data_IF_887515861132
#
_entry.id   IF_887515861132
#
_cell.length_a   1.000
_cell.length_b   1.000
_cell.length_c   1.000
_cell.angle_alpha   90.00
_cell.angle_beta   90.00
_cell.angle_gamma   90.00
#
_symmetry.space_group_name_H-M   'P 1'
#
loop_
_entity.id
_entity.type
_entity.pdbx_description
1 polymer ?
#
# COMPACT_ATOMS: atom_id res chain seq x y z
N UNK A 1 19.97 27.73 -30.84
CA UNK A 1 20.12 28.64 -32.14
C UNK A 1 20.82 27.86 -33.05
N UNK A 2 20.49 28.07 -34.42
CA UNK A 2 20.90 27.45 -35.14
C UNK A 2 22.23 27.92 -35.41
N UNK A 3 23.58 26.95 -36.48
CA UNK A 3 25.00 28.08 -36.36
C UNK A 3 25.11 29.68 -37.33
N UNK A 4 23.85 30.04 -37.77
CA UNK A 4 23.69 31.34 -38.50
C UNK A 4 22.98 32.18 -37.68
N UNK A 5 22.08 31.73 -36.81
CA UNK A 5 21.10 32.60 -35.93
C UNK A 5 22.27 32.88 -34.74
N UNK A 6 23.54 31.99 -34.43
CA UNK A 6 24.24 32.10 -32.97
C UNK A 6 25.04 33.17 -33.75
N UNK A 7 25.86 33.00 -34.56
CA UNK A 7 26.72 33.85 -35.24
C UNK A 7 26.38 35.32 -35.48
N UNK A 8 25.14 35.63 -35.63
CA UNK A 8 24.38 37.33 -35.20
C UNK A 8 23.91 37.66 -34.50
N UNK A 9 23.90 36.44 -33.29
CA UNK A 9 22.95 36.78 -32.14
C UNK A 9 21.79 37.35 -31.89
N UNK A 10 21.11 36.47 -32.99
CA UNK A 10 20.08 36.62 -33.06
C UNK A 10 19.03 35.23 -32.95
N UNK A 11 17.33 35.85 -32.17
CA UNK A 11 16.87 34.80 -31.77
C UNK A 11 15.83 33.48 -32.89
N UNK A 12 16.41 32.05 -32.68
CA UNK A 12 16.59 31.66 -33.66
C UNK A 12 14.90 30.87 -32.81
N UNK A 13 13.96 31.53 -33.94
CA UNK A 13 12.70 30.64 -33.68
C UNK A 13 12.19 29.79 -34.93
N UNK A 14 11.96 28.54 -34.38
CA UNK A 14 12.06 27.45 -36.07
C UNK A 14 10.40 27.55 -36.31
N UNK A 15 10.18 27.43 -37.49
CA UNK A 15 8.74 27.71 -38.22
C UNK A 15 8.81 26.46 -38.20
N UNK A 16 7.29 25.35 -37.62
CA UNK A 16 7.34 23.90 -37.50
C UNK A 16 7.06 23.05 -38.78
N UNK A 17 6.79 24.14 -39.66
CA UNK A 17 6.12 23.76 -41.15
C UNK A 17 7.57 23.60 -42.07
N UNK A 18 8.34 24.68 -42.16
CA UNK A 18 9.75 24.61 -43.05
C UNK A 18 10.84 23.28 -42.28
N UNK A 19 10.56 23.50 -40.97
CA UNK A 19 11.43 22.72 -40.04
C UNK A 19 12.40 23.33 -39.98
N UNK A 20 12.94 25.11 -39.94
CA UNK A 20 13.76 25.68 -40.48
C UNK A 20 13.48 26.76 -39.61
N UNK A 21 14.30 27.65 -39.04
CA UNK A 21 14.23 28.98 -39.01
C UNK A 21 13.93 29.96 -39.73
N UNK A 22 13.05 30.88 -38.99
CA UNK A 22 12.57 31.96 -39.62
C UNK A 22 13.86 32.50 -41.05
N UNK A 23 14.71 32.93 -39.92
CA UNK A 23 16.00 33.74 -40.90
C UNK A 23 16.65 33.01 -41.73
N UNK A 24 16.40 31.73 -41.03
CA UNK A 24 17.37 30.88 -42.48
C UNK A 24 16.18 30.63 -43.68
N UNK A 25 14.79 30.55 -43.18
CA UNK A 25 13.76 30.85 -44.53
C UNK A 25 13.65 32.17 -45.12
N UNK A 26 13.82 32.79 -44.41
CA UNK A 26 13.71 34.01 -45.00
C UNK A 26 15.14 34.89 -45.87
N UNK A 27 16.24 34.25 -45.82
CA UNK A 27 16.93 33.95 -46.17
C UNK A 27 17.84 33.18 -47.51
N UNK A 28 16.80 32.20 -47.54
CA UNK A 28 17.10 30.71 -48.32
C UNK A 28 18.47 30.59 -48.47
N UNK A 29 19.29 30.04 -46.40
CA UNK A 29 20.68 29.73 -46.12
C UNK A 29 19.78 28.00 -45.46
N UNK A 30 20.70 27.15 -45.38
CA UNK A 30 20.69 25.89 -44.44
C UNK A 30 20.84 26.36 -42.97
N UNK A 31 19.60 25.66 -42.72
CA UNK A 31 19.80 25.79 -40.74
C UNK A 31 19.80 24.74 -40.77
N UNK A 32 21.07 24.17 -39.73
CA UNK A 32 21.48 23.23 -38.79
C UNK A 32 20.84 22.92 -37.67
N UNK A 33 19.88 23.57 -37.10
CA UNK A 33 18.80 23.03 -36.29
C UNK A 33 17.54 22.75 -37.19
N UNK A 34 17.90 21.59 -37.40
CA UNK A 34 16.23 21.06 -37.86
C UNK A 34 15.75 20.18 -36.91
N UNK A 35 14.52 20.70 -36.65
CA UNK A 35 13.56 19.89 -35.69
C UNK A 35 12.27 19.72 -36.60
N UNK A 36 12.13 18.13 -37.56
CA UNK A 36 10.76 18.15 -37.87
C UNK A 36 9.41 17.93 -37.50
N UNK A 37 8.42 18.45 -38.09
CA UNK A 37 7.07 18.21 -37.54
C UNK A 37 7.04 16.71 -37.15
N UNK A 38 7.48 15.72 -37.75
CA UNK A 38 7.57 14.57 -37.39
C UNK A 38 8.09 13.84 -35.61
N UNK A 39 9.23 14.83 -35.55
CA UNK A 39 9.93 14.62 -34.16
C UNK A 39 9.35 15.72 -32.99
N UNK A 40 8.45 17.03 -33.25
CA UNK A 40 6.87 17.25 -32.59
C UNK A 40 5.85 16.76 -32.24
N UNK A 41 5.67 16.12 -33.27
CA UNK A 41 4.44 15.19 -33.10
C UNK A 41 4.98 13.65 -32.66
N UNK A 42 5.73 13.12 -32.92
CA UNK A 42 6.24 12.19 -31.73
C UNK A 42 6.60 12.51 -30.58
N UNK A 43 6.93 13.65 -30.14
CA UNK A 43 7.21 14.00 -28.78
C UNK A 43 5.98 14.47 -27.87
N UNK A 44 5.02 14.97 -28.45
CA UNK A 44 3.81 15.26 -27.85
C UNK A 44 2.68 14.28 -27.83
N UNK A 45 2.60 13.23 -28.75
CA UNK A 45 2.36 11.63 -28.81
C UNK A 45 2.84 11.27 -27.20
N UNK A 46 4.00 11.32 -27.21
CA UNK A 46 4.91 10.25 -26.10
C UNK A 46 4.72 11.06 -24.75
N UNK A 47 4.56 12.32 -24.84
CA UNK A 47 4.19 12.92 -23.57
C UNK A 47 2.59 12.97 -23.06
N UNK A 48 1.83 12.62 -23.72
CA UNK A 48 0.34 11.82 -24.05
C UNK A 48 0.12 11.05 -23.23
N UNK A 49 1.02 9.90 -23.93
CA UNK A 49 0.85 8.72 -23.34
C UNK A 49 1.38 8.26 -21.58
N UNK A 50 2.98 8.86 -21.69
CA UNK A 50 3.31 9.35 -20.40
C UNK A 50 2.41 9.55 -19.26
N UNK A 51 1.78 11.33 -19.75
CA UNK A 51 0.50 11.43 -18.51
C UNK A 51 -0.41 10.61 -18.49
N UNK A 52 -1.19 9.87 -19.41
CA UNK A 52 -2.57 9.20 -19.26
C UNK A 52 -1.76 8.04 -18.52
N UNK A 53 -0.39 7.16 -18.69
CA UNK A 53 0.15 5.89 -18.29
C UNK A 53 0.11 6.78 -16.23
N UNK A 54 0.70 8.11 -16.60
CA UNK A 54 1.09 8.65 -14.77
C UNK A 54 -0.50 8.82 -14.40
N UNK A 55 -0.94 9.07 -15.05
CA UNK A 55 -2.69 9.29 -13.71
C UNK A 55 -3.03 7.77 -13.91
N UNK A 56 -3.23 6.61 -14.66
CA UNK A 56 -3.49 5.47 -14.43
C UNK A 56 -2.47 5.24 -13.54
N UNK A 57 -1.40 5.02 -13.09
CA UNK A 57 -0.42 4.86 -12.12
C UNK A 57 -0.78 5.29 -10.49
N UNK A 58 -0.63 6.76 -10.56
CA UNK A 58 -1.78 7.53 -9.59
C UNK A 58 -2.99 7.03 -9.09
N UNK A 59 -3.67 7.10 -10.00
CA UNK A 59 -5.16 6.34 -9.69
C UNK A 59 -5.32 4.83 -8.93
N UNK A 60 -4.13 3.78 -9.40
CA UNK A 60 -4.16 3.11 -8.99
C UNK A 60 -3.31 2.60 -7.32
N UNK A 61 -2.53 3.27 -7.12
CA UNK A 61 -1.69 3.85 -6.20
C UNK A 61 -2.61 3.92 -5.19
N UNK A 62 -3.24 5.38 -5.42
CA UNK A 62 -4.38 5.54 -4.95
C UNK A 62 -5.96 4.00 -4.16
N UNK A 63 -6.18 3.16 -4.90
CA UNK A 63 -7.18 2.28 -4.30
C UNK A 63 -6.12 1.27 -3.56
N UNK A 64 -4.91 0.98 -4.22
CA UNK A 64 -3.96 -0.19 -3.15
C UNK A 64 -3.94 0.81 -1.86
N UNK A 65 -4.03 2.37 -1.32
CA UNK A 65 -3.89 2.79 -0.16
C UNK A 65 -5.20 2.29 0.72
N UNK A 66 -5.95 3.08 -0.60
CA UNK A 66 -7.51 2.49 0.60
C UNK A 66 -7.93 0.83 0.94
N UNK A 67 -7.01 0.07 -0.20
CA UNK A 67 -7.21 -1.52 0.25
C UNK A 67 -6.12 -2.24 1.67
N UNK A 68 -5.45 -1.29 1.73
CA UNK A 68 -4.36 -1.47 2.47
C UNK A 68 -5.24 -0.57 4.10
N UNK A 69 -5.70 -0.06 4.05
CA UNK A 69 -6.30 0.91 4.92
C UNK A 69 -7.44 -0.29 5.74
N UNK A 70 -7.88 -0.60 5.11
CA UNK A 70 -8.93 -1.63 4.76
C UNK A 70 -8.58 -2.73 5.55
N UNK A 71 -7.59 -3.61 5.23
CA UNK A 71 -6.87 -4.45 5.91
C UNK A 71 -6.33 -4.24 6.68
N UNK A 72 -5.59 -3.51 7.39
CA UNK A 72 -5.16 -2.79 8.54
C UNK A 72 -6.45 -2.96 9.87
N UNK A 73 -7.36 -2.22 9.38
CA UNK A 73 -8.51 -2.02 10.11
C UNK A 73 -9.27 -3.66 10.29
N UNK A 74 -9.06 -4.14 9.47
CA UNK A 74 -9.35 -5.76 9.67
C UNK A 74 -8.51 -6.73 10.49
N UNK A 75 -7.17 -6.23 10.23
CA UNK A 75 -6.10 -6.90 11.24
C UNK A 75 -6.42 -6.41 12.55
N UNK A 76 -6.36 -5.30 12.83
CA UNK A 76 -6.62 -5.00 14.66
C UNK A 76 -8.05 -5.62 14.87
N UNK A 77 -8.67 -5.28 14.00
CA UNK A 77 -10.25 -5.93 14.94
C UNK A 77 -9.79 -7.44 15.11
N UNK A 78 -9.17 -8.41 14.31
CA UNK A 78 -8.93 -9.77 14.58
C UNK A 78 -8.02 -9.82 15.57
N UNK A 79 -7.10 -9.18 15.95
CA UNK A 79 -6.29 -8.63 17.03
C UNK A 79 -7.06 -8.43 18.40
N UNK A 80 -7.55 -7.89 18.40
CA UNK A 80 -8.32 -7.58 19.29
C UNK A 80 -9.34 -8.43 19.73
N UNK A 81 -10.11 -9.18 19.40
CA UNK A 81 -10.81 -10.29 19.02
C UNK A 81 -10.04 -11.81 19.52
N UNK A 82 -8.61 -11.61 19.11
CA UNK A 82 -7.84 -12.94 19.68
C UNK A 82 -7.65 -12.51 20.84
N UNK A 83 -7.40 -11.36 21.33
CA UNK A 83 -6.80 -10.99 22.75
C UNK A 83 -7.88 -11.78 23.55
N UNK A 84 -9.18 -10.87 23.52
CA UNK A 84 -10.19 -11.05 24.13
C UNK A 84 -10.22 -12.58 24.70
N UNK A 85 -10.26 -13.64 23.16
CA UNK A 85 -10.64 -15.06 22.91
C UNK A 85 -9.60 -15.93 23.85
N UNK A 86 -8.37 -15.22 24.00
CA UNK A 86 -7.35 -15.92 25.05
C UNK A 86 -7.34 -15.32 26.18
N UNK A 87 -8.05 -13.76 27.17
CA UNK A 87 -7.99 -13.78 27.72
C UNK A 87 -9.30 -14.57 28.44
N UNK A 88 -10.72 -14.59 27.99
CA UNK A 88 -11.04 -15.63 28.58
C UNK A 88 -11.13 -17.57 28.35
N UNK A 89 -10.11 -17.64 28.01
CA UNK A 89 -9.72 -18.78 27.95
C UNK A 89 -8.82 -19.48 28.97
N UNK A 90 -8.18 -17.86 29.31
CA UNK A 90 -7.44 -17.87 30.97
C UNK A 90 -7.69 -17.86 32.09
N UNK A 91 -9.39 -16.87 31.93
CA UNK A 91 -9.92 -16.67 33.12
C UNK A 91 -11.07 -17.93 32.90
N UNK A 92 -11.43 -19.12 31.79
CA UNK A 92 -12.23 -20.28 32.13
C UNK A 92 -10.60 -21.08 32.81
N UNK A 93 -9.75 -21.02 32.40
CA UNK A 93 -8.72 -22.45 33.24
C UNK A 93 -8.24 -21.80 34.61
N UNK A 94 -8.21 -20.82 35.05
CA UNK A 94 -7.71 -20.26 36.39
C UNK A 94 -9.12 -21.00 37.08
N UNK A 95 -10.55 -20.25 36.70
CA UNK A 95 -11.45 -20.97 37.67
C UNK A 95 -11.77 -22.79 37.69
N UNK A 96 -11.03 -23.66 36.55
CA UNK A 96 -11.12 -24.83 36.37
C UNK A 96 -10.51 -25.24 37.78
N UNK A 97 -8.77 -24.68 37.63
CA UNK A 97 -8.08 -25.02 38.67
C UNK A 97 -8.65 -24.63 40.05
N UNK A 98 -9.49 -23.60 40.10
CA UNK A 98 -9.72 -23.48 41.65
C UNK A 98 -10.71 -24.21 42.42
N UNK A 99 -11.70 -24.72 41.11
CA UNK A 99 -12.86 -25.81 41.28
C UNK A 99 -11.62 -27.71 41.75
N UNK A 100 -11.16 -27.26 41.30
CA UNK A 100 -10.34 -28.93 41.29
C UNK A 100 -9.35 -28.78 42.74
N UNK A 101 -8.84 -27.69 43.25
CA UNK A 101 -8.51 -27.83 44.09
C UNK A 101 -9.02 -27.57 45.22
N UNK A 102 -10.20 -27.12 45.52
CA UNK A 102 -11.70 -27.14 46.55
C UNK A 102 -11.93 -29.01 46.62
N UNK A 103 -11.97 -29.36 45.42
CA UNK A 103 -12.46 -30.79 45.33
C UNK A 103 -11.33 -31.29 45.96
N UNK A 104 -10.40 -31.43 45.65
CA UNK A 104 -9.19 -31.81 46.31
C UNK A 104 -8.85 -32.00 47.66
N UNK A 105 -9.43 -30.70 47.88
CA UNK A 105 -9.02 -30.16 49.93
C UNK A 105 -10.72 -31.28 49.97
N UNK A 106 -11.71 -31.20 49.74
CA UNK A 106 -12.60 -31.84 50.08
C UNK A 106 -12.63 -33.26 49.96
N UNK A 107 -11.79 -33.57 49.28
CA UNK A 107 -11.65 -35.49 49.07
C UNK A 107 -10.75 -35.91 50.09
N UNK A 108 -9.43 -34.77 50.10
CA UNK A 108 -8.63 -35.21 51.61
C UNK A 108 -9.58 -34.67 53.24
N UNK A 109 -9.72 -34.20 53.21
CA UNK A 109 -11.10 -34.40 54.36
C UNK A 109 -11.88 -35.24 54.56
N UNK A 110 -12.51 -35.57 53.86
CA UNK A 110 -13.57 -37.04 53.59
C UNK A 110 -12.56 -38.23 53.92
N UNK A 111 -11.60 -38.26 53.56
CA UNK A 111 -9.97 -39.21 53.67
C UNK A 111 -9.93 -39.48 55.08
N UNK A 112 -9.66 -38.10 54.81
CA UNK A 112 -8.92 -37.51 56.65
C UNK A 112 -9.84 -37.82 58.22
N UNK A 113 -11.41 -37.72 57.47
CA UNK A 113 -12.64 -38.16 58.68
C UNK A 113 -13.51 -39.10 57.94
N UNK A 114 -13.22 -40.55 57.92
CA UNK A 114 -13.77 -41.61 57.39
C UNK A 114 -15.03 -41.62 57.94
N UNK A 115 -16.77 -41.36 57.79
CA UNK A 115 -17.72 -41.33 58.26
C UNK A 115 -17.86 -42.99 58.75
N UNK A 116 -18.25 -43.48 59.82
CA UNK A 116 -17.99 -44.85 60.40
C UNK A 116 -19.38 -45.40 59.96
N UNK A 117 -19.20 -46.51 59.16
CA UNK A 117 -19.90 -47.05 58.08
C UNK A 117 -20.41 -48.01 59.38
N UNK A 118 -21.96 -47.81 59.50
CA UNK A 118 -22.62 -48.14 60.45
C UNK A 118 -22.77 -49.98 59.68
N UNK A 119 -21.86 -50.98 60.08
CA UNK A 119 -22.71 -52.39 59.74
C UNK A 119 -24.07 -52.28 60.39
N UNK A 120 -25.08 -52.18 59.24
CA UNK A 120 -26.00 -52.96 59.68
C UNK A 120 -26.30 -54.43 59.50
N UNK A 121 -25.57 -54.96 60.70
CA UNK A 121 -25.77 -56.71 60.29
C UNK A 121 -26.75 -57.25 60.88
N UNK A 122 -27.56 -57.87 59.60
CA UNK A 122 -28.64 -58.37 60.07
C UNK A 122 -28.70 -59.39 59.29
#
# INVERSE_FOLDING_TARGET
PCSGCKTRDLECKIDVRSGRCGECVRHGRKCNLVVTSGEFKQLAQHRNKLRKDLKTSLDKEERLFQELEKERAKTRRLQAQLEFVEKREGDAIEREFASIEEQDELERQLQANPVPVEADVS
#
